data_IF_815758617031
#
_entry.id   IF_815758617031
#
_cell.length_a   1.000
_cell.length_b   1.000
_cell.length_c   1.000
_cell.angle_alpha   90.00
_cell.angle_beta   90.00
_cell.angle_gamma   90.00
#
_symmetry.space_group_name_H-M   'P 1'
#
loop_
_entity.id
_entity.type
_entity.pdbx_description
1 polymer ?
#
# COMPACT_ATOMS: atom_id res chain seq x y z
N UNK A 1 6.27 9.08 6.41
CA UNK A 1 5.72 9.25 7.68
C UNK A 1 5.18 7.94 7.96
N UNK A 2 5.45 7.71 9.36
CA UNK A 2 4.69 6.35 9.41
C UNK A 2 3.61 6.66 10.45
N UNK A 3 1.95 5.24 9.89
CA UNK A 3 1.02 5.79 10.45
C UNK A 3 0.54 4.32 10.85
N UNK A 4 -0.36 3.99 11.74
CA UNK A 4 -0.85 3.25 11.84
C UNK A 4 -2.13 2.95 11.30
N UNK A 5 -2.44 1.84 10.42
CA UNK A 5 -3.77 2.10 10.16
C UNK A 5 -4.92 1.33 10.71
N UNK A 6 -6.38 1.86 10.88
CA UNK A 6 -7.14 1.65 11.58
C UNK A 6 -8.38 1.50 10.68
N UNK A 7 -9.45 1.04 11.38
CA UNK A 7 -10.63 1.09 10.42
C UNK A 7 -11.39 2.41 10.34
N UNK A 8 -11.44 3.32 10.84
CA UNK A 8 -11.86 4.51 10.78
C UNK A 8 -10.84 5.76 9.70
N UNK A 9 -9.92 5.14 9.75
CA UNK A 9 -9.02 5.79 8.82
C UNK A 9 -9.08 5.58 7.41
N UNK A 10 -9.17 4.21 7.02
CA UNK A 10 -9.31 3.66 6.43
C UNK A 10 -10.87 3.47 5.32
N UNK A 11 -11.48 4.20 6.29
CA UNK A 11 -12.90 4.38 5.49
C UNK A 11 -13.35 5.63 5.34
N UNK A 12 -12.84 6.70 5.94
CA UNK A 12 -13.26 8.03 6.11
C UNK A 12 -11.81 8.87 5.96
N UNK A 13 -10.51 8.51 5.34
CA UNK A 13 -9.48 9.32 4.91
C UNK A 13 -9.69 9.92 2.96
N UNK A 14 -9.48 10.59 2.59
CA UNK A 14 -9.13 10.87 1.24
C UNK A 14 -8.03 10.20 0.71
N UNK A 15 -7.56 9.37 1.53
CA UNK A 15 -5.63 8.98 0.99
C UNK A 15 -6.06 7.83 -0.11
N UNK A 16 -4.99 7.53 -1.02
CA UNK A 16 -4.90 6.55 -2.04
C UNK A 16 -4.22 5.17 -1.40
N UNK A 17 -5.16 4.74 -0.90
CA UNK A 17 -4.13 3.66 -0.22
C UNK A 17 -3.84 2.40 -1.45
N UNK A 18 -2.56 2.51 -1.43
CA UNK A 18 -1.94 1.03 -2.41
C UNK A 18 -1.29 0.25 -1.64
N UNK A 19 -1.68 -0.97 -2.02
CA UNK A 19 -1.39 -2.48 -1.73
C UNK A 19 -0.28 -2.75 -2.21
N UNK A 20 1.47 -2.82 -2.00
CA UNK A 20 2.35 -3.10 -2.58
C UNK A 20 2.56 -4.49 -2.47
N UNK A 21 2.13 -5.15 -2.19
CA UNK A 21 2.22 -7.14 -1.96
C UNK A 21 2.48 -7.62 -3.27
N UNK A 22 2.55 -8.85 -3.54
CA UNK A 22 2.33 -9.67 -4.65
C UNK A 22 0.65 -10.38 -4.93
N UNK A 23 0.60 -10.36 -5.69
CA UNK A 23 -0.61 -11.13 -6.25
C UNK A 23 -0.88 -12.59 -5.69
N UNK A 24 -0.10 -13.16 -5.24
CA UNK A 24 -0.20 -13.98 -4.27
C UNK A 24 -0.42 -14.48 -2.98
N UNK A 25 0.03 -12.74 -2.63
CA UNK A 25 -0.45 -12.53 -1.17
C UNK A 25 -1.90 -12.23 -1.07
N UNK A 26 -2.23 -11.33 -2.16
CA UNK A 26 -3.42 -10.58 -2.49
C UNK A 26 -4.35 -11.89 -2.48
N UNK A 27 -4.18 -13.21 -3.16
CA UNK A 27 -4.87 -14.15 -3.57
C UNK A 27 -5.03 -15.06 -1.39
N UNK A 28 -3.98 -15.27 -1.26
CA UNK A 28 -4.22 -15.92 0.00
C UNK A 28 -4.86 -15.20 1.59
N UNK A 29 -4.95 -13.80 1.40
CA UNK A 29 -5.28 -12.77 2.61
C UNK A 29 -6.57 -12.00 1.78
N UNK A 30 -6.74 -11.68 0.52
CA UNK A 30 -7.71 -10.75 -0.02
C UNK A 30 -6.93 -9.15 0.02
N UNK A 31 -7.28 -8.24 0.21
CA UNK A 31 -7.01 -6.26 0.26
C UNK A 31 -7.19 -5.68 0.90
N UNK A 32 -7.16 -4.68 0.89
CA UNK A 32 -7.54 -3.81 2.18
C UNK A 32 -8.73 -3.34 0.74
N UNK A 33 -10.27 -3.13 1.35
CA UNK A 33 -11.14 -2.50 0.14
C UNK A 33 -10.98 -1.47 -0.16
N UNK A 34 -10.98 -0.66 -2.00
CA UNK A 34 -10.67 0.42 -2.30
C UNK A 34 -9.28 0.30 -2.30
N UNK A 35 -8.56 -0.73 -1.96
CA UNK A 35 -7.32 -0.12 -2.14
C UNK A 35 -6.89 -0.30 -3.28
N UNK A 36 -5.83 0.29 -4.34
CA UNK A 36 -5.45 -0.20 -5.64
C UNK A 36 -4.16 -1.13 -5.55
N UNK A 37 -3.85 -1.99 -6.17
CA UNK A 37 -3.02 -3.12 -6.30
C UNK A 37 -2.31 -2.70 -7.35
N UNK A 38 -1.02 -2.56 -6.32
CA UNK A 38 0.09 -2.59 -7.91
C UNK A 38 1.62 -2.81 -6.80
N UNK A 39 1.92 -4.37 -7.78
CA UNK A 39 3.14 -4.71 -6.46
C UNK A 39 4.49 -3.76 -6.94
N UNK A 40 5.65 -3.69 -6.08
CA UNK A 40 6.92 -3.01 -5.82
C UNK A 40 7.78 -4.01 -5.96
N UNK A 41 8.14 -5.13 -5.22
CA UNK A 41 8.37 -5.91 -5.54
C UNK A 41 8.05 -7.27 -5.84
N UNK A 42 8.62 -7.65 -6.81
CA UNK A 42 8.11 -8.99 -7.47
C UNK A 42 8.93 -10.60 -6.58
N UNK A 43 8.63 -11.57 -6.56
CA UNK A 43 8.63 -13.04 -5.31
C UNK A 43 10.47 -12.73 -5.74
N UNK A 44 10.78 -12.67 -6.54
CA UNK A 44 12.29 -12.49 -6.92
C UNK A 44 13.37 -11.67 -6.42
N UNK A 45 12.76 -10.22 -5.78
CA UNK A 45 12.74 -8.91 -5.11
C UNK A 45 13.15 -8.35 -6.49
N UNK A 46 12.96 -8.19 -8.13
CA UNK A 46 12.55 -7.21 -8.45
C UNK A 46 11.86 -6.44 -8.09
N UNK A 47 12.02 -5.11 -8.56
CA UNK A 47 11.59 -4.03 -8.58
C UNK A 47 11.50 -3.56 -10.30
N UNK A 48 10.37 -2.20 -10.64
CA UNK A 48 10.50 -1.31 -11.40
C UNK A 48 9.66 0.10 -10.68
N UNK A 49 10.55 0.83 -10.66
CA UNK A 49 10.70 1.69 -9.89
C UNK A 49 9.58 2.75 -11.19
N UNK A 50 10.20 2.88 -12.37
CA UNK A 50 9.90 3.70 -12.99
C UNK A 50 8.35 3.66 -13.14
N UNK A 51 8.07 2.43 -13.80
CA UNK A 51 6.68 1.93 -13.97
C UNK A 51 5.81 2.23 -12.32
N UNK A 52 6.22 1.83 -11.41
CA UNK A 52 5.57 1.96 -9.92
C UNK A 52 5.15 3.79 -9.78
N UNK A 53 6.22 4.35 -10.12
CA UNK A 53 5.69 5.75 -10.04
C UNK A 53 5.03 6.56 -10.66
N UNK A 54 4.90 5.95 -12.58
CA UNK A 54 3.83 6.03 -12.85
C UNK A 54 2.57 5.76 -13.06
N UNK A 55 2.22 4.38 -11.89
CA UNK A 55 1.12 3.94 -11.81
C UNK A 55 0.49 5.34 -10.60
N UNK A 56 1.90 5.61 -9.29
CA UNK A 56 1.45 6.64 -8.89
C UNK A 56 0.93 7.72 -9.52
N UNK A 57 1.61 8.57 -10.60
CA UNK A 57 0.99 9.76 -10.98
C UNK A 57 -0.34 9.62 -11.60
N UNK A 58 -0.91 8.42 -12.33
CA UNK A 58 -2.07 7.99 -12.74
C UNK A 58 -3.12 8.21 -11.19
N UNK A 59 -3.06 7.98 -10.30
CA UNK A 59 -3.64 7.71 -9.10
C UNK A 59 -3.67 9.84 -8.62
N UNK A 60 -3.16 10.35 -9.13
CA UNK A 60 -3.29 11.88 -8.39
C UNK A 60 -2.06 12.10 -8.22
N UNK A 61 -0.67 11.45 -8.11
CA UNK A 61 0.53 11.89 -8.13
C UNK A 61 1.10 12.87 -6.39
N UNK A 62 1.37 13.93 -7.16
CA UNK A 62 2.02 14.30 -5.57
C UNK A 62 0.66 15.58 -4.80
N UNK A 63 -0.42 15.64 -5.48
CA UNK A 63 -1.17 16.14 -5.03
C UNK A 63 -1.99 15.58 -4.13
N UNK A 64 -1.51 14.61 -4.02
CA UNK A 64 -2.88 13.70 -3.05
C UNK A 64 -1.89 12.56 -1.57
N UNK A 65 -2.65 12.03 -1.25
CA UNK A 65 -2.25 11.42 0.09
C UNK A 65 -1.95 10.33 -0.74
N UNK A 66 -1.05 9.36 -0.65
CA UNK A 66 -0.86 7.86 -0.84
C UNK A 66 -0.01 7.30 0.80
N UNK A 67 -1.30 6.62 0.62
CA UNK A 67 -0.95 4.90 1.97
C UNK A 67 -0.49 4.10 1.00
N UNK A 68 1.10 3.61 1.33
CA UNK A 68 1.44 2.15 1.00
C UNK A 68 1.19 1.62 2.09
N UNK A 69 0.66 0.02 1.79
CA UNK A 69 0.13 -0.92 2.55
C UNK A 69 1.45 -2.32 2.18
N UNK A 70 1.96 -2.64 3.04
CA UNK A 70 2.56 -4.80 2.81
C UNK A 70 1.90 -5.62 3.71
N UNK A 71 2.93 -6.28 3.97
CA UNK A 71 2.19 -8.01 4.81
C UNK A 71 2.48 -6.85 6.46
N UNK A 72 3.74 -5.91 6.58
CA UNK A 72 3.91 -5.76 7.97
C UNK A 72 4.58 -4.51 8.07
N UNK A 73 4.54 -3.99 7.43
CA UNK A 73 5.15 -2.15 7.31
C UNK A 73 6.48 -1.96 6.65
N UNK A 74 7.28 -3.53 6.55
CA UNK A 74 8.77 -3.08 6.27
C UNK A 74 8.88 -2.67 4.92
N UNK A 75 8.64 -3.18 4.09
CA UNK A 75 9.01 -3.27 2.41
C UNK A 75 7.84 -1.66 2.25
N UNK A 76 7.13 -1.34 2.80
CA UNK A 76 6.66 0.33 2.69
C UNK A 76 7.46 1.13 3.65
N UNK A 77 7.92 0.58 4.04
CA UNK A 77 8.94 1.97 4.96
C UNK A 77 9.92 2.05 3.92
N UNK A 78 10.26 1.60 2.95
CA UNK A 78 11.57 1.32 2.18
C UNK A 78 11.39 2.55 0.81
N UNK A 79 9.70 1.80 0.12
CA UNK A 79 9.32 2.54 -0.97
C UNK A 79 8.92 4.26 -0.14
N UNK A 80 8.29 3.90 0.60
CA UNK A 80 7.50 5.39 1.13
C UNK A 80 9.12 6.24 1.27
N UNK A 81 9.98 5.63 1.90
CA UNK A 81 11.33 6.57 1.39
C UNK A 81 11.92 7.31 0.37
N UNK A 82 12.10 6.45 -0.31
CA UNK A 82 11.99 6.32 -2.16
C UNK A 82 11.11 7.53 -2.35
N UNK A 83 10.09 7.47 -1.99
CA UNK A 83 9.02 8.11 -2.83
C UNK A 83 9.25 9.92 -2.59
N UNK A 84 9.23 9.78 -1.13
CA UNK A 84 9.68 11.27 -0.46
C UNK A 84 10.69 11.70 -0.96
N UNK A 85 11.15 11.37 -1.52
CA UNK A 85 12.78 11.71 -2.21
C UNK A 85 12.27 12.47 -3.48
N UNK A 86 11.37 11.94 -4.48
CA UNK A 86 10.64 11.98 -5.40
C UNK A 86 9.55 13.24 -4.90
N UNK A 87 9.06 13.57 -3.76
CA UNK A 87 8.29 14.67 -3.54
C UNK A 87 6.63 14.58 -3.90
N UNK A 88 6.72 12.72 -3.52
CA UNK A 88 4.98 12.26 -2.99
C UNK A 88 5.16 12.67 -1.95
N UNK A 89 3.61 13.14 -1.24
CA UNK A 89 2.63 12.69 0.10
C UNK A 89 2.72 10.94 0.00
N UNK A 90 3.69 10.58 1.00
CA UNK A 90 3.51 9.47 0.79
C UNK A 90 3.87 8.66 2.49
N UNK A 91 2.63 7.98 3.18
CA UNK A 91 2.35 7.25 4.55
C UNK A 91 2.96 5.77 4.40
N UNK A 92 3.71 5.39 5.32
CA UNK A 92 3.73 4.18 5.65
C UNK A 92 2.78 3.98 6.26
N UNK A 93 1.92 2.80 6.18
CA UNK A 93 0.93 1.92 6.89
C UNK A 93 1.76 0.68 7.61
N UNK A 94 1.67 1.35 9.04
CA UNK A 94 2.79 0.47 9.91
C UNK A 94 1.78 -0.64 10.47
N UNK A 95 2.51 -1.39 10.42
CA UNK A 95 1.92 -3.45 11.00
C UNK A 95 1.26 -3.54 9.74
N UNK A 96 1.33 -2.99 8.54
CA UNK A 96 0.65 -3.60 7.59
C UNK A 96 -0.71 -4.24 7.42
N UNK A 97 -1.35 -5.62 6.86
CA UNK A 97 -2.26 -5.78 6.68
C UNK A 97 -2.26 -6.88 7.91
N UNK A 98 -1.14 -7.83 8.23
CA UNK A 98 -1.33 -8.67 9.23
C UNK A 98 -1.64 -7.63 10.52
N UNK A 99 -1.72 -6.71 10.86
CA UNK A 99 -2.31 -5.77 12.01
C UNK A 99 -3.70 -5.64 11.81
N UNK A 100 -4.21 -5.11 10.04
CA UNK A 100 -5.86 -5.44 10.14
C UNK A 100 -6.42 -6.50 10.20
N UNK A 101 -5.92 -7.73 9.94
CA UNK A 101 -6.29 -9.07 10.50
C UNK A 101 -6.96 -9.04 11.84
N UNK A 102 -5.42 -9.15 12.56
CA UNK A 102 -5.78 -9.04 13.87
C UNK A 102 -6.73 -7.99 14.63
N UNK A 103 -6.78 -6.97 14.28
CA UNK A 103 -8.05 -5.95 14.25
C UNK A 103 -9.23 -6.63 14.42
N UNK A 104 -9.47 -7.62 13.33
CA UNK A 104 -10.97 -8.12 12.74
C UNK A 104 -11.39 -7.05 11.77
N UNK A 105 -10.34 -6.65 10.86
CA UNK A 105 -10.63 -5.71 9.56
C UNK A 105 -11.08 -6.94 8.77
N UNK A 106 -12.32 -6.62 8.03
CA UNK A 106 -12.62 -7.47 7.10
C UNK A 106 -11.68 -7.04 5.57
N UNK A 107 -11.17 -8.04 5.18
CA UNK A 107 -10.53 -7.37 3.43
C UNK A 107 -11.22 -8.58 2.88
N UNK A 108 -11.20 -7.55 1.00
CA UNK A 108 -11.79 -8.33 0.17
C UNK A 108 -11.29 -9.03 -0.45
N UNK A 109 -11.80 -10.36 -0.78
CA UNK A 109 -11.65 -11.18 -1.81
C UNK A 109 -11.15 -11.29 -3.00
N UNK A 110 -9.37 -11.08 -3.32
CA UNK A 110 -8.89 -10.70 -4.70
C UNK A 110 -9.33 -11.15 -5.75
N UNK A 111 -10.05 -11.18 -6.73
CA UNK A 111 -10.36 -11.21 -7.51
C UNK A 111 -8.94 -11.07 -8.92
N UNK A 112 -8.72 -12.18 -9.22
CA UNK A 112 -7.20 -12.00 -10.89
C UNK A 112 -8.00 -11.60 -11.80
#
# INVERSE_FOLDING_TARGET
>A
MNVYPDIEMLENSDMKVVDIRTPMEWQETGVVPGSTMVTFFDQMGNYDAESFLKAMDELGGKDVEIGLICRTGNRTAQVAGFMAQQGYNVKNLDGGVTKLINEGYDLDVYKP
#
